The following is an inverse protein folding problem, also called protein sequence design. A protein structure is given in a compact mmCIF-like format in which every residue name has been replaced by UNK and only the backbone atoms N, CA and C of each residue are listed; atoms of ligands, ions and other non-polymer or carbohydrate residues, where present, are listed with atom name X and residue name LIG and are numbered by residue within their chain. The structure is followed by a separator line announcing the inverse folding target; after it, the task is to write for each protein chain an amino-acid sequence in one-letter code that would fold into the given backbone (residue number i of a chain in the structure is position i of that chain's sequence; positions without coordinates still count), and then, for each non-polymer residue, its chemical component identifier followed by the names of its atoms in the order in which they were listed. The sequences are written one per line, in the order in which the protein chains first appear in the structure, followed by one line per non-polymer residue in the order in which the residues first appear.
data_IF_263910043164
#
_entry.id   IF_263910043164
#
_cell.length_a   1.000
_cell.length_b   1.000
_cell.length_c   1.000
_cell.angle_alpha   90.00
_cell.angle_beta   90.00
_cell.angle_gamma   90.00
#
_symmetry.space_group_name_H-M   'P 1'
#
loop_
_entity.id
_entity.type
_entity.pdbx_description
1 polymer ?
#
# COMPACT_ATOMS: atom_id res chain seq x y z
N UNK A 1 20.84 13.19 17.81
CA UNK A 1 19.65 12.78 17.47
C UNK A 1 19.16 11.48 17.03
N UNK A 2 18.15 10.67 17.92
CA UNK A 2 18.21 9.70 17.93
C UNK A 2 17.56 8.72 16.30
N UNK A 3 18.36 7.55 16.41
CA UNK A 3 18.16 7.21 15.10
C UNK A 3 16.77 6.76 15.26
N UNK A 4 16.19 7.66 13.45
CA UNK A 4 15.23 7.08 13.59
C UNK A 4 14.71 5.30 12.96
N UNK A 5 14.39 4.62 13.72
CA UNK A 5 13.64 3.12 13.48
C UNK A 5 13.15 3.45 12.21
N UNK A 6 13.68 2.11 11.10
CA UNK A 6 13.03 1.88 9.91
C UNK A 6 12.63 0.79 10.23
N UNK A 7 11.61 0.10 9.20
CA UNK A 7 11.12 -1.35 8.75
C UNK A 7 10.78 -1.25 7.75
N UNK A 8 10.93 -2.71 6.97
CA UNK A 8 10.08 -2.73 6.08
C UNK A 8 8.81 -3.09 6.11
N UNK A 9 7.80 -2.31 5.24
CA UNK A 9 6.04 -3.34 5.85
C UNK A 9 6.22 -5.34 5.72
N UNK A 10 7.00 -5.38 4.42
CA UNK A 10 6.88 -6.76 4.47
C UNK A 10 7.46 -7.87 5.87
N UNK A 11 8.38 -6.89 6.72
CA UNK A 11 8.75 -7.36 8.09
C UNK A 11 7.72 -7.68 8.67
N UNK A 12 7.42 -6.38 8.92
CA UNK A 12 5.48 -6.12 9.37
C UNK A 12 4.79 -7.30 9.59
N UNK A 13 4.42 -7.14 8.06
CA UNK A 13 3.59 -8.24 7.62
C UNK A 13 3.83 -9.79 8.60
N UNK A 14 5.11 -10.40 8.05
CA UNK A 14 5.35 -11.39 8.84
C UNK A 14 5.24 -11.87 10.13
N UNK A 15 5.58 -10.97 11.08
CA UNK A 15 5.21 -10.22 12.57
C UNK A 15 3.91 -10.50 12.22
N UNK A 16 2.92 -9.86 12.14
CA UNK A 16 1.75 -9.64 12.18
C UNK A 16 1.34 -11.23 12.38
N UNK A 17 1.43 -11.48 11.02
CA UNK A 17 0.85 -13.39 10.27
C UNK A 17 1.18 -13.68 11.98
N UNK A 18 1.74 -14.10 12.32
CA UNK A 18 2.75 -14.81 13.44
C UNK A 18 1.73 -14.48 14.59
N UNK A 19 1.68 -13.24 14.82
CA UNK A 19 1.07 -13.05 16.34
C UNK A 19 -0.57 -13.02 15.93
N UNK A 20 -1.08 -13.07 14.71
CA UNK A 20 -2.68 -13.38 14.39
C UNK A 20 -2.79 -14.70 14.49
N UNK A 21 -1.85 -15.47 14.05
CA UNK A 21 -1.84 -17.08 13.84
C UNK A 21 -1.63 -17.95 15.51
N UNK A 22 -1.47 -16.83 16.67
CA UNK A 22 -1.56 -16.96 17.79
C UNK A 22 -3.02 -17.50 18.81
N UNK A 23 -3.81 -16.51 17.46
CA UNK A 23 -4.94 -16.09 18.07
C UNK A 23 -6.29 -16.45 17.42
N UNK A 24 -5.99 -16.77 15.82
CA UNK A 24 -6.91 -17.15 14.85
C UNK A 24 -6.26 -18.44 14.20
N UNK A 25 -7.30 -19.86 14.75
CA UNK A 25 -6.88 -20.83 14.11
C UNK A 25 -7.40 -21.61 12.64
N UNK A 26 -8.69 -20.65 12.56
CA UNK A 26 -8.52 -20.78 10.67
C UNK A 26 -7.82 -19.96 9.89
N UNK A 27 -6.76 -19.31 9.89
CA UNK A 27 -5.87 -18.52 9.35
C UNK A 27 -4.94 -19.44 8.71
N UNK A 28 -4.98 -19.55 7.48
CA UNK A 28 -3.85 -20.57 6.53
C UNK A 28 -3.11 -19.38 5.66
N UNK A 29 -1.67 -19.59 5.35
CA UNK A 29 -0.81 -18.80 4.95
C UNK A 29 -0.49 -19.52 3.78
N UNK A 30 -0.35 -19.00 2.45
CA UNK A 30 -0.10 -19.72 1.11
C UNK A 30 0.63 -18.75 0.75
N UNK A 31 1.60 -19.18 0.09
CA UNK A 31 3.29 -18.85 -0.49
C UNK A 31 3.31 -19.42 -1.80
N UNK A 32 4.36 -18.43 -3.04
CA UNK A 32 4.75 -19.68 -4.10
C UNK A 32 5.77 -19.27 -4.48
N UNK A 33 6.38 -20.22 -3.34
CA UNK A 33 7.96 -20.38 -3.25
C UNK A 33 8.86 -19.27 -2.94
N UNK A 34 8.30 -18.08 -2.18
CA UNK A 34 9.02 -16.93 -1.72
C UNK A 34 8.81 -16.65 -0.27
N UNK A 35 8.52 -17.66 0.25
CA UNK A 35 8.24 -17.46 1.93
C UNK A 35 9.36 -16.38 2.51
N UNK A 36 10.48 -16.58 2.45
CA UNK A 36 11.57 -16.13 2.57
C UNK A 36 11.67 -14.66 2.02
N UNK A 37 11.47 -14.29 0.94
CA UNK A 37 11.16 -12.84 0.66
C UNK A 37 10.25 -11.91 1.00
N UNK A 38 9.07 -12.70 1.15
CA UNK A 38 7.99 -12.57 1.39
C UNK A 38 7.77 -12.31 3.06
N UNK A 39 8.26 -13.03 3.69
CA UNK A 39 8.16 -13.22 5.03
C UNK A 39 7.45 -13.75 6.01
N UNK A 40 6.38 -14.52 5.16
CA UNK A 40 5.66 -15.88 5.56
C UNK A 40 6.37 -16.83 6.00
N UNK A 41 7.79 -17.15 5.85
CA UNK A 41 8.79 -17.61 6.86
C UNK A 41 8.57 -17.54 8.06
N UNK A 42 8.21 -16.55 8.61
CA UNK A 42 8.19 -16.48 9.96
C UNK A 42 6.75 -16.85 10.83
N UNK A 43 5.45 -17.17 9.79
CA UNK A 43 4.44 -17.74 10.07
C UNK A 43 4.60 -19.26 9.95
N UNK A 44 5.42 -19.85 8.68
CA UNK A 44 5.32 -21.01 8.42
C UNK A 44 6.52 -21.52 9.69
N UNK A 45 7.50 -21.20 10.18
CA UNK A 45 8.07 -21.59 11.48
C UNK A 45 7.66 -21.58 12.67
N UNK A 46 6.45 -20.68 12.71
CA UNK A 46 5.62 -21.27 13.96
C UNK A 46 4.37 -21.89 14.19
N UNK A 47 3.82 -21.67 12.80
CA UNK A 47 2.69 -22.76 12.40
C UNK A 47 2.41 -23.57 11.21
N UNK A 48 4.02 -24.74 10.75
CA UNK A 48 3.70 -25.21 9.80
C UNK A 48 2.67 -26.50 9.18
N UNK A 49 1.81 -26.60 10.23
CA UNK A 49 0.42 -27.28 9.56
C UNK A 49 -0.29 -25.89 9.12
N UNK A 50 -0.31 -24.82 8.82
CA UNK A 50 -1.18 -23.87 8.75
C UNK A 50 -0.62 -23.24 7.08
N UNK A 51 1.04 -23.11 6.91
CA UNK A 51 1.39 -22.71 5.86
C UNK A 51 1.34 -23.76 4.49
N UNK A 52 1.26 -23.70 3.40
CA UNK A 52 1.16 -24.04 2.35
C UNK A 52 1.88 -23.47 1.18
N UNK A 53 3.24 -24.30 0.77
CA UNK A 53 3.87 -23.41 0.14
C UNK A 53 2.93 -24.26 -1.76
N UNK A 54 2.62 -23.40 -2.58
CA UNK A 54 2.31 -23.50 -3.86
C UNK A 54 3.07 -23.76 -4.76
N UNK A 55 4.35 -23.98 -4.62
CA UNK A 55 5.50 -23.67 -5.92
C UNK A 55 5.14 -22.36 -6.14
N UNK A 56 5.76 -21.95 -7.88
CA UNK A 56 5.73 -21.12 -8.53
C UNK A 56 4.60 -20.99 -9.05
N UNK A 57 3.30 -21.15 -8.72
CA UNK A 57 2.20 -21.18 -9.19
C UNK A 57 1.32 -20.19 -8.82
N UNK A 58 1.22 -18.92 -9.00
CA UNK A 58 0.40 -17.83 -8.29
C UNK A 58 -0.61 -17.98 -8.78
N UNK A 59 -1.27 -18.43 -9.70
CA UNK A 59 -2.83 -18.71 -10.05
C UNK A 59 -3.48 -19.83 -9.53
N UNK A 60 -2.71 -21.10 -9.20
CA UNK A 60 -3.05 -22.18 -8.50
C UNK A 60 -3.11 -21.66 -7.45
N UNK A 61 -2.48 -21.05 -6.45
CA UNK A 61 -2.26 -20.73 -4.96
C UNK A 61 -3.42 -20.31 -4.73
N UNK A 62 -3.99 -18.80 -5.79
CA UNK A 62 -5.25 -18.21 -5.60
C UNK A 62 -6.58 -18.96 -5.75
N UNK A 63 -6.22 -20.36 -6.28
CA UNK A 63 -7.64 -20.99 -6.75
C UNK A 63 -7.72 -21.81 -5.22
N UNK A 64 -6.57 -22.46 -5.22
CA UNK A 64 -6.53 -22.92 -3.78
C UNK A 64 -6.98 -22.29 -2.46
N UNK A 65 -6.47 -20.77 -2.20
CA UNK A 65 -7.00 -20.22 -1.34
C UNK A 65 -8.69 -20.21 -1.67
N UNK A 66 -9.06 -19.47 -2.92
CA UNK A 66 -10.61 -19.30 -2.88
C UNK A 66 -11.63 -21.24 -2.29
N UNK A 67 -10.99 -22.08 -2.97
CA UNK A 67 -11.07 -23.27 -2.27
C UNK A 67 -11.52 -23.33 -0.66
N UNK A 68 -10.78 -22.62 -0.25
CA UNK A 68 -10.45 -23.24 1.25
C UNK A 68 -11.04 -21.84 2.27
N UNK A 69 -11.21 -20.75 1.64
CA UNK A 69 -12.07 -19.66 2.07
C UNK A 69 -13.69 -20.19 1.61
N UNK A 70 -14.06 -21.32 1.14
CA UNK A 70 -15.35 -21.91 0.94
C UNK A 70 -15.17 -22.93 2.01
N UNK A 71 -14.21 -23.14 2.76
CA UNK A 71 -14.17 -24.54 3.83
C UNK A 71 -14.06 -23.61 5.05
N UNK A 72 -14.60 -21.99 5.44
CA UNK A 72 -13.94 -21.64 6.83
C UNK A 72 -12.62 -20.89 7.14
N UNK A 73 -11.61 -21.26 6.15
CA UNK A 73 -10.81 -20.66 6.75
C UNK A 73 -11.00 -18.84 6.00
N UNK A 74 -9.62 -18.43 7.06
CA UNK A 74 -9.25 -16.95 6.29
C UNK A 74 -7.88 -17.05 5.82
N UNK A 75 -7.81 -17.63 4.32
CA UNK A 75 -6.48 -17.51 3.73
C UNK A 75 -5.57 -16.27 3.27
N UNK A 76 -4.63 -16.11 3.65
CA UNK A 76 -3.82 -15.23 3.25
C UNK A 76 -2.89 -15.35 2.06
N UNK A 77 -2.78 -15.16 0.98
CA UNK A 77 -1.94 -15.58 -0.03
C UNK A 77 -0.61 -14.49 -0.57
N UNK A 78 0.14 -14.87 -0.34
CA UNK A 78 2.15 -14.18 -0.28
C UNK A 78 2.73 -14.27 -1.60
N UNK A 79 2.71 -13.32 -2.59
CA UNK A 79 3.81 -13.56 -3.31
C UNK A 79 4.27 -12.01 -3.70
N UNK A 80 5.16 -11.84 -4.74
CA UNK A 80 5.11 -10.67 -5.33
C UNK A 80 4.01 -9.71 -5.93
N UNK A 81 3.76 -8.25 -5.60
CA UNK A 81 3.06 -7.52 -6.11
C UNK A 81 2.82 -7.70 -7.76
N UNK A 82 3.56 -7.84 -8.77
CA UNK A 82 3.89 -8.42 -10.21
C UNK A 82 3.17 -9.51 -9.96
N UNK A 83 3.27 -10.34 -9.39
CA UNK A 83 3.07 -11.70 -9.48
C UNK A 83 1.28 -11.78 -8.91
N UNK A 84 1.08 -11.39 -7.80
CA UNK A 84 -0.26 -11.44 -7.13
C UNK A 84 -1.37 -10.79 -8.53
N UNK A 85 -1.01 -9.47 -8.58
CA UNK A 85 -1.37 -8.41 -9.32
C UNK A 85 -1.82 -8.50 -11.38
N UNK A 86 -0.74 -9.12 -11.80
CA UNK A 86 -0.08 -9.80 -12.94
C UNK A 86 -0.69 -11.00 -13.59
N UNK A 87 0.07 -12.13 -12.68
CA UNK A 87 0.10 -13.22 -13.18
C UNK A 87 -1.15 -13.90 -12.66
N UNK A 88 -1.80 -13.65 -11.46
CA UNK A 88 -2.63 -14.22 -11.20
C UNK A 88 -3.99 -13.35 -11.39
N UNK A 89 -3.53 -12.14 -12.32
CA UNK A 89 -5.13 -11.48 -11.96
C UNK A 89 -6.55 -12.07 -12.36
N UNK A 90 -6.57 -12.92 -13.05
CA UNK A 90 -7.90 -13.22 -13.95
C UNK A 90 -8.36 -14.25 -12.29
N UNK A 91 -7.31 -15.26 -11.81
CA UNK A 91 -7.62 -16.10 -10.66
C UNK A 91 -8.16 -15.21 -9.36
N UNK A 92 -7.58 -13.86 -9.37
CA UNK A 92 -7.87 -12.94 -8.13
C UNK A 92 -9.34 -12.54 -8.54
N UNK A 93 -9.74 -11.84 -9.59
CA UNK A 93 -10.50 -11.15 -10.42
C UNK A 93 -12.16 -12.12 -10.10
N UNK A 94 -11.73 -13.31 -10.59
CA UNK A 94 -12.85 -14.28 -11.12
C UNK A 94 -13.31 -15.33 -10.04
N UNK A 95 -12.29 -15.99 -9.12
CA UNK A 95 -11.98 -16.56 -7.81
C UNK A 95 -12.39 -16.27 -6.83
N UNK A 96 -11.76 -14.80 -6.42
CA UNK A 96 -11.61 -14.51 -5.49
C UNK A 96 -12.85 -13.11 -5.15
N UNK A 97 -12.66 -12.48 -6.47
CA UNK A 97 -13.59 -10.71 -6.20
C UNK A 97 -14.62 -11.02 -6.78
N UNK A 98 -14.96 -11.86 -8.16
CA UNK A 98 -16.51 -11.92 -7.96
C UNK A 98 -17.53 -12.74 -7.28
N UNK A 99 -17.48 -14.00 -6.37
CA UNK A 99 -18.03 -15.01 -5.18
C UNK A 99 -17.83 -13.95 -4.21
N UNK A 100 -17.01 -13.07 -4.40
CA UNK A 100 -16.83 -12.12 -2.95
C UNK A 100 -16.28 -13.32 -1.62
N UNK A 101 -14.87 -13.64 -1.62
CA UNK A 101 -14.76 -14.38 -1.15
C UNK A 101 -13.67 -13.87 0.07
N UNK A 102 -13.71 -14.70 1.26
CA UNK A 102 -12.55 -14.25 2.58
C UNK A 102 -11.32 -14.56 2.47
N UNK A 103 -10.50 -13.95 1.35
CA UNK A 103 -9.30 -14.27 0.63
C UNK A 103 -8.90 -12.72 1.11
N UNK A 104 -7.42 -12.94 1.74
CA UNK A 104 -6.20 -11.72 1.57
C UNK A 104 -4.98 -11.84 0.92
N UNK A 105 -4.79 -11.10 -0.20
CA UNK A 105 -4.13 -10.93 -1.14
C UNK A 105 -2.96 -9.92 -0.52
N UNK A 106 -1.92 -10.80 0.16
CA UNK A 106 -0.95 -9.80 0.35
C UNK A 106 0.42 -9.92 -0.05
N UNK A 107 0.22 -9.03 -0.78
CA UNK A 107 1.79 -8.49 -1.88
C UNK A 107 2.56 -7.89 -1.53
N UNK A 108 3.89 -8.42 -1.86
CA UNK A 108 5.09 -7.59 -1.02
C UNK A 108 6.04 -7.19 -2.58
N UNK A 109 7.31 -6.42 -2.14
CA UNK A 109 7.84 -5.81 -3.17
C UNK A 109 7.30 -5.10 -4.59
N UNK A 110 5.91 -4.26 -4.46
CA UNK A 110 5.69 -3.53 -4.92
C UNK A 110 6.42 -2.05 -5.27
N UNK A 111 6.05 -1.15 -6.43
CA UNK A 111 7.01 -0.11 -6.82
C UNK A 111 8.28 0.17 -7.13
N UNK A 112 8.75 1.28 -7.27
CA UNK A 112 10.15 1.00 -7.74
C UNK A 112 11.19 0.76 -6.83
N UNK A 113 11.26 1.04 -5.50
CA UNK A 113 11.79 0.24 -4.32
C UNK A 113 12.05 -1.25 -4.12
N UNK A 114 11.79 -1.91 -5.01
CA UNK A 114 11.88 -3.05 -5.17
C UNK A 114 13.56 -3.41 -5.46
N UNK A 115 14.06 -2.06 -6.17
CA UNK A 115 15.25 -1.97 -6.60
C UNK A 115 15.82 -2.55 -7.24
N UNK A 116 17.15 -3.89 -7.26
CA UNK A 116 18.05 -4.74 -7.93
C UNK A 116 17.34 -5.35 -9.12
N UNK A 117 15.85 -5.87 -8.52
CA UNK A 117 15.29 -6.92 -9.58
C UNK A 117 14.79 -6.27 -10.76
N UNK A 118 14.89 -4.92 -10.83
CA UNK A 118 14.73 -4.27 -12.06
C UNK A 118 13.54 -4.28 -12.42
N UNK A 119 12.59 -4.01 -13.73
CA UNK A 119 11.43 -3.40 -14.51
C UNK A 119 10.52 -4.91 -14.33
N UNK A 120 10.77 -6.03 -14.06
CA UNK A 120 10.32 -7.10 -14.40
C UNK A 120 9.57 -7.50 -13.12
N UNK A 121 10.00 -6.83 -12.06
CA UNK A 121 9.59 -6.95 -10.84
C UNK A 121 8.77 -6.09 -10.42
N UNK A 122 9.42 -4.81 -10.43
CA UNK A 122 8.81 -3.63 -9.87
C UNK A 122 7.19 -3.58 -11.07
N UNK A 123 6.39 -3.67 -10.01
CA UNK A 123 4.74 -3.61 -10.16
C UNK A 123 4.61 -1.93 -9.69
N UNK A 124 4.46 -1.08 -10.47
CA UNK A 124 3.79 -0.17 -10.60
C UNK A 124 2.26 0.21 -10.95
N UNK A 125 1.55 -0.56 -11.50
CA UNK A 125 0.16 -0.66 -12.17
C UNK A 125 -0.46 -1.42 -11.10
N UNK A 126 -0.25 -2.35 -9.83
CA UNK A 126 -0.93 -2.77 -8.82
C UNK A 126 -1.85 -2.75 -8.24
N UNK A 127 -1.91 -0.91 -7.60
CA UNK A 127 -3.24 -0.32 -7.20
C UNK A 127 -4.00 -0.49 -8.05
N UNK A 128 -4.20 0.04 -9.68
CA UNK A 128 -4.83 0.45 -10.20
C UNK A 128 -5.78 -1.12 -10.93
N UNK A 129 -5.18 -1.63 -11.46
CA UNK A 129 -5.61 -3.04 -11.04
C UNK A 129 -6.38 -3.77 -10.11
N UNK A 130 -6.38 -4.12 -9.00
CA UNK A 130 -7.42 -3.67 -7.46
C UNK A 130 -8.18 -3.42 -7.46
N UNK A 131 -8.31 -2.16 -7.79
CA UNK A 131 -9.30 -0.78 -7.94
C UNK A 131 -10.18 -1.19 -8.44
N UNK A 132 -9.85 -2.03 -9.77
CA UNK A 132 -11.14 -2.03 -10.72
C UNK A 132 -11.78 -3.15 -9.87
N UNK A 133 -11.38 -4.35 -9.74
CA UNK A 133 -12.38 -5.43 -9.36
C UNK A 133 -13.68 -4.97 -8.31
N UNK A 134 -14.63 -5.18 -8.74
CA UNK A 134 -15.68 -4.79 -7.31
C UNK A 134 -15.72 -5.70 -6.06
N UNK A 135 -15.86 -4.71 -4.91
CA UNK A 135 -15.76 -5.13 -3.97
C UNK A 135 -14.41 -5.65 -3.57
N UNK A 136 -13.48 -5.37 -4.16
CA UNK A 136 -12.01 -5.35 -3.41
C UNK A 136 -11.86 -4.06 -2.70
N UNK A 137 -11.31 -4.11 -1.87
CA UNK A 137 -10.74 -3.67 -0.29
C UNK A 137 -9.02 -3.06 -0.89
N UNK A 138 -8.53 -2.32 -1.16
CA UNK A 138 -7.31 -1.80 -1.26
C UNK A 138 -6.46 -0.97 -0.02
N UNK A 139 -5.37 -1.70 0.20
CA UNK A 139 -4.66 -0.77 1.41
C UNK A 139 -3.23 -1.37 1.23
N UNK A 140 -2.61 0.07 1.28
CA UNK A 140 -0.99 0.32 1.32
C UNK A 140 -0.72 1.26 2.37
N UNK A 141 0.03 0.47 3.36
CA UNK A 141 0.45 0.60 4.68
C UNK A 141 1.50 1.53 4.50
N UNK A 142 1.83 2.96 5.27
CA UNK A 142 2.77 3.69 5.02
C UNK A 142 4.44 3.08 6.14
N UNK A 143 3.94 2.34 7.55
CA UNK A 143 5.17 1.87 8.12
C UNK A 143 4.76 0.80 8.64
N UNK A 144 5.77 0.62 9.47
CA UNK A 144 5.46 -0.63 10.95
C UNK A 144 4.07 -0.94 11.50
N UNK A 145 3.94 0.26 12.24
CA UNK A 145 2.84 0.22 13.24
C UNK A 145 1.24 -0.30 12.09
N UNK A 146 1.16 0.66 10.86
CA UNK A 146 -0.11 0.48 9.82
C UNK A 146 0.02 -0.76 9.69
N UNK A 147 1.38 -1.68 8.85
CA UNK A 147 1.30 -2.31 8.17
C UNK A 147 0.59 -3.69 9.22
N UNK A 148 0.89 -4.04 10.47
CA UNK A 148 0.49 -5.04 11.46
C UNK A 148 -0.81 -4.65 11.68
N UNK A 149 -1.46 -3.15 12.34
CA UNK A 149 -2.70 -3.58 12.19
C UNK A 149 -3.78 -3.47 11.06
N UNK A 150 -3.32 -3.03 9.53
CA UNK A 150 -3.39 -3.28 8.11
C UNK A 150 -3.99 -4.96 8.14
N UNK A 151 -3.02 -5.53 8.83
CA UNK A 151 -3.27 -7.14 8.79
C UNK A 151 -4.59 -7.65 9.36
N UNK A 152 -4.72 -7.14 11.01
CA UNK A 152 -5.51 -7.89 11.78
C UNK A 152 -6.74 -7.20 11.54
N UNK A 153 -6.91 -5.93 11.34
CA UNK A 153 -8.09 -4.91 10.08
C UNK A 153 -8.57 -6.26 8.91
N UNK A 154 -7.69 -6.42 8.00
CA UNK A 154 -8.13 -7.41 6.93
C UNK A 154 -8.31 -8.57 6.78
N UNK A 155 -7.93 -9.16 8.17
CA UNK A 155 -8.48 -10.65 9.03
C UNK A 155 -9.54 -10.50 9.57
N UNK A 156 -10.25 -9.74 10.24
CA UNK A 156 -10.87 -9.23 10.98
C UNK A 156 -12.42 -8.82 9.78
N UNK A 157 -11.98 -8.12 8.97
CA UNK A 157 -12.66 -7.58 7.65
C UNK A 157 -13.27 -8.68 6.45
N UNK A 158 -14.89 -9.32 6.65
CA UNK A 158 -15.00 -10.35 5.46
C UNK A 158 -15.37 -9.68 3.94
N UNK A 159 -14.43 -10.44 3.42
CA UNK A 159 -14.47 -10.35 1.70
C UNK A 159 -12.77 -9.98 1.29
N UNK A 160 -13.09 -9.79 0.15
CA UNK A 160 -11.37 -10.27 -0.51
C UNK A 160 -10.76 -8.62 -0.31
N UNK A 161 -9.48 -8.92 0.13
CA UNK A 161 -8.49 -7.75 0.36
C UNK A 161 -7.36 -7.72 -0.36
N UNK A 162 -6.97 -6.92 -1.07
CA UNK A 162 -5.38 -6.42 -1.28
C UNK A 162 -4.67 -5.77 -0.57
N UNK A 163 -3.61 -6.06 0.17
CA UNK A 163 -2.67 -5.85 0.72
C UNK A 163 -1.53 -5.47 0.32
N UNK A 164 -0.59 -4.11 -0.12
CA UNK A 164 0.42 -3.79 -0.90
C UNK A 164 2.08 -3.46 0.79
N UNK A 165 2.99 -4.43 0.47
CA UNK A 165 3.81 -3.84 1.19
C UNK A 165 5.13 -4.41 0.24
N UNK A 166 5.82 -2.93 1.18
CA UNK A 166 7.35 -2.60 0.05
C UNK A 166 8.32 -3.53 0.98
N UNK A 167 9.25 -3.73 -0.01
CA UNK A 167 10.41 -4.28 0.32
C UNK A 167 11.53 -3.38 0.82
N UNK A 168 11.49 -2.17 0.54
CA UNK A 168 12.58 -1.45 1.39
C UNK A 168 12.05 -1.03 2.57
N UNK A 169 12.75 -0.39 3.65
CA UNK A 169 13.05 0.09 5.15
C UNK A 169 12.13 1.39 4.89
N UNK A 170 10.93 1.90 5.72
CA UNK A 170 10.83 2.96 6.00
C UNK A 170 10.95 3.42 7.55
N UNK A 171 10.82 5.15 7.38
CA UNK A 171 10.41 5.23 8.88
C UNK A 171 9.11 4.81 9.73
N UNK A 172 9.44 4.58 10.75
CA UNK A 172 8.28 4.29 11.45
C UNK A 172 7.36 5.92 11.97
N UNK A 173 6.68 6.55 11.30
CA UNK A 173 5.16 7.19 11.62
C UNK A 173 4.67 7.61 12.42
N UNK A 174 3.74 6.33 12.70
CA UNK A 174 2.48 5.96 13.47
C UNK A 174 2.83 5.87 14.92
N UNK A 175 3.67 5.38 15.21
CA UNK A 175 4.00 5.26 16.37
C UNK A 175 3.65 6.13 18.05
N UNK A 176 2.53 6.06 17.83
CA UNK A 176 1.57 6.98 18.76
C UNK A 176 0.71 6.39 19.28
N UNK A 177 0.49 6.96 21.04
CA UNK A 177 -0.50 6.33 21.66
C UNK A 177 -2.27 5.58 20.89
N UNK A 178 -2.04 7.19 20.67
CA UNK A 178 -3.85 7.37 19.63
C UNK A 178 -3.87 6.66 18.66
N UNK A 179 -2.92 6.40 17.61
CA UNK A 179 -2.95 5.58 16.41
C UNK A 179 -4.14 4.50 16.29
N UNK A 180 -4.89 4.66 15.66
CA UNK A 180 -5.68 3.84 14.89
C UNK A 180 -6.26 3.55 13.82
N UNK A 181 -6.24 2.54 13.18
CA UNK A 181 -6.24 1.72 11.71
C UNK A 181 -8.02 1.28 11.44
N UNK A 182 -8.69 1.87 10.62
CA UNK A 182 -9.12 1.73 10.39
C UNK A 182 -9.91 1.80 8.51
N UNK A 183 -10.60 0.88 8.06
CA UNK A 183 -10.58 0.35 6.78
C UNK A 183 -11.48 1.38 6.40
N UNK A 184 -11.16 2.57 5.03
CA UNK A 184 -11.76 3.13 4.45
C UNK A 184 -11.80 4.79 4.73
N UNK A 185 -10.73 4.83 6.38
CA UNK A 185 -10.34 6.11 6.93
C UNK A 185 -9.04 6.94 6.29
N UNK A 186 -8.86 7.76 6.27
CA UNK A 186 -7.19 7.98 6.06
C UNK A 186 -6.91 9.01 7.66
N UNK A 187 -5.57 9.47 7.67
CA UNK A 187 -5.09 10.51 8.60
C UNK A 187 -4.42 11.25 8.50
N UNK A 188 -4.77 12.29 8.73
CA UNK A 188 -4.48 13.95 9.03
C UNK A 188 -2.88 13.79 9.98
N UNK A 189 -2.07 13.89 9.21
CA UNK A 189 -1.09 14.19 9.78
C UNK A 189 0.06 15.17 10.05
N UNK A 190 -0.31 16.07 9.35
CA UNK A 190 0.01 17.55 9.44
C UNK A 190 -0.95 18.31 9.06
N UNK A 191 -1.10 19.23 9.56
CA UNK A 191 -1.88 20.95 9.92
C UNK A 191 -1.45 21.76 8.90
N UNK A 192 -1.94 22.42 7.40
CA UNK A 192 -1.35 23.50 6.61
C UNK A 192 -2.54 24.03 5.87
N UNK A 193 -2.58 25.18 5.68
CA UNK A 193 -3.48 25.89 4.68
C UNK A 193 -3.17 26.28 3.45
N UNK A 194 -2.10 25.99 2.85
CA UNK A 194 -1.59 26.00 1.52
C UNK A 194 -1.85 25.64 0.28
N UNK A 195 -1.41 24.17 0.82
CA UNK A 195 -1.97 22.81 -0.09
C UNK A 195 -1.81 21.54 0.66
N UNK A 196 -2.80 20.54 0.36
CA UNK A 196 -3.18 19.46 0.46
C UNK A 196 -1.94 18.20 -0.11
N UNK A 197 -1.08 17.72 0.83
CA UNK A 197 -0.56 16.42 0.03
C UNK A 197 -1.27 15.07 0.38
N UNK A 198 -1.45 14.59 -0.20
CA UNK A 198 -2.36 13.43 0.05
C UNK A 198 -1.65 12.06 -0.53
N UNK A 199 -0.86 11.70 0.52
CA UNK A 199 0.00 10.44 -0.28
C UNK A 199 -0.19 8.95 0.81
N UNK A 200 0.55 7.73 0.10
CA UNK A 200 0.05 6.59 0.31
C UNK A 200 1.56 5.65 0.59
N UNK A 201 1.27 4.71 1.80
CA UNK A 201 2.79 4.13 1.58
C UNK A 201 4.07 4.12 1.70
N UNK A 202 4.90 3.90 1.40
CA UNK A 202 6.13 4.71 1.97
C UNK A 202 6.38 6.23 1.69
N UNK A 203 6.03 6.38 0.65
CA UNK A 203 5.74 8.06 0.11
C UNK A 203 5.08 8.92 1.10
N UNK A 204 4.41 8.39 1.75
CA UNK A 204 4.16 9.41 3.49
C UNK A 204 5.18 9.79 4.07
N UNK A 205 6.03 9.36 4.45
CA UNK A 205 7.05 9.77 4.74
C UNK A 205 8.07 11.06 4.06
N UNK A 206 8.00 10.56 2.74
CA UNK A 206 8.93 11.66 2.04
C UNK A 206 7.73 13.08 1.80
N UNK A 207 6.61 12.47 1.81
CA UNK A 207 5.70 14.10 1.52
C UNK A 207 5.53 14.54 3.47
N UNK A 208 5.83 14.12 4.43
CA UNK A 208 6.19 14.81 5.64
C UNK A 208 7.65 15.70 5.53
N UNK A 209 8.87 14.91 5.20
CA UNK A 209 9.84 15.89 4.46
C UNK A 209 9.66 16.75 3.75
N UNK A 210 8.90 16.85 2.59
CA UNK A 210 8.60 17.74 1.52
C UNK A 210 7.57 18.63 2.14
N UNK A 211 6.96 18.56 3.45
CA UNK A 211 5.82 20.01 4.05
C UNK A 211 6.93 20.28 4.85
N UNK A 212 8.28 20.03 5.29
CA UNK A 212 9.17 20.57 6.46
C UNK A 212 10.10 21.46 5.29
N UNK A 213 10.03 20.97 4.35
CA UNK A 213 10.99 21.80 3.66
C UNK A 213 10.04 22.72 3.04
N UNK A 214 9.03 22.36 2.76
CA UNK A 214 8.12 23.97 2.32
C UNK A 214 7.96 24.68 2.93
N UNK A 215 8.02 24.21 4.41
CA UNK A 215 7.49 25.25 5.95
C UNK A 215 8.22 26.08 6.06
N UNK A 216 9.66 25.52 5.67
CA UNK A 216 10.93 26.97 5.70
C UNK A 216 10.89 27.71 4.55
N UNK A 217 10.01 27.51 3.79
CA UNK A 217 9.81 28.62 2.53
C UNK A 217 8.39 29.36 2.94
N UNK A 218 7.87 29.25 4.19
CA UNK A 218 6.61 29.61 4.39
C UNK A 218 5.30 29.35 3.87
N UNK A 219 5.46 28.16 3.09
CA UNK A 219 4.07 26.95 2.69
C UNK A 219 3.89 25.84 3.90
N UNK A 220 2.84 26.32 4.25
CA UNK A 220 2.33 25.46 4.96
C UNK A 220 1.34 24.47 4.42
N UNK A 221 1.39 23.49 4.26
CA UNK A 221 0.88 21.95 3.73
C UNK A 221 0.05 21.27 4.73
N UNK A 222 -0.74 20.62 4.54
CA UNK A 222 -1.60 19.20 5.08
C UNK A 222 -1.01 18.20 4.59
N UNK A 223 -0.33 16.97 5.79
CA UNK A 223 -0.19 15.97 5.12
C UNK A 223 -1.36 15.01 5.30
N UNK A 224 -1.93 13.85 4.62
CA UNK A 224 -2.71 13.61 4.98
C UNK A 224 -2.15 11.85 4.21
N UNK A 225 -2.48 10.86 4.90
CA UNK A 225 -1.68 10.00 5.00
C UNK A 225 -3.20 8.75 4.23
N UNK A 226 -3.43 8.34 2.80
CA UNK A 226 -4.18 7.57 2.79
C UNK A 226 -4.14 5.87 2.63
N UNK A 227 -3.89 5.08 3.97
CA UNK A 227 -3.82 3.92 4.03
C UNK A 227 -4.56 2.46 3.07
N UNK A 228 -6.15 3.39 3.00
CA UNK A 228 -7.08 3.14 2.28
C UNK A 228 -7.40 3.37 0.84
N UNK A 229 -7.03 2.65 0.07
CA UNK A 229 -7.25 3.46 -1.79
C UNK A 229 -8.70 3.10 -2.03
N UNK A 230 -9.19 1.93 -1.68
CA UNK A 230 -11.01 1.97 -2.35
C UNK A 230 -11.06 0.90 -0.47
N UNK A 231 -12.35 1.10 0.26
CA UNK A 231 -12.95 2.70 -0.51
C UNK A 231 -11.95 3.50 -0.15
N UNK A 232 -12.36 5.21 -0.77
CA UNK A 232 -11.35 6.11 -0.26
C UNK A 232 -12.16 6.79 0.78
N UNK A 233 -11.43 7.65 1.45
CA UNK A 233 -12.19 8.69 2.83
C UNK A 233 -12.64 9.70 1.90
N UNK A 234 -14.01 9.91 1.00
CA UNK A 234 -14.24 10.75 0.53
C UNK A 234 -14.11 12.09 1.37
N UNK A 235 -14.95 12.06 2.38
CA UNK A 235 -15.17 12.91 3.08
C UNK A 235 -13.62 13.87 3.20
N UNK A 236 -12.63 13.34 4.04
CA UNK A 236 -11.05 13.81 4.24
C UNK A 236 -10.72 14.49 3.27
N UNK A 237 -10.44 13.75 1.70
CA UNK A 237 -10.27 14.16 0.69
C UNK A 237 -10.78 15.46 0.23
N UNK A 238 -12.12 15.80 0.54
CA UNK A 238 -13.10 16.63 0.33
C UNK A 238 -12.73 18.06 1.06
N UNK A 239 -12.55 17.19 2.16
CA UNK A 239 -12.19 18.89 3.30
C UNK A 239 -11.42 19.30 3.06
N UNK A 240 -10.23 18.57 2.61
CA UNK A 240 -9.08 18.87 2.81
C UNK A 240 -8.41 19.72 1.55
N UNK A 241 -9.01 19.54 0.20
CA UNK A 241 -9.78 20.35 -1.21
C UNK A 241 -10.17 21.76 -0.76
N UNK A 242 -11.17 21.46 0.22
CA UNK A 242 -11.98 22.64 0.50
C UNK A 242 -11.10 23.60 0.87
N UNK A 243 -10.43 23.28 2.29
CA UNK A 243 -9.26 24.09 3.18
C UNK A 243 -7.87 24.66 2.27
N UNK A 244 -7.79 23.94 1.17
CA UNK A 244 -6.10 24.25 0.59
C UNK A 244 -6.66 24.72 -0.70
N UNK A 245 -7.38 24.10 -1.26
CA UNK A 245 -7.89 24.97 -2.58
C UNK A 245 -6.54 24.59 -3.86
N UNK A 246 -6.08 23.71 -3.47
CA UNK A 246 -4.28 23.06 -4.14
C UNK A 246 -4.70 21.47 -3.49
N UNK A 247 -4.85 20.50 -4.53
CA UNK A 247 -4.20 19.22 -4.25
C UNK A 247 -3.17 18.30 -4.77
N UNK A 248 -2.54 17.79 -3.96
CA UNK A 248 -0.89 17.35 -4.50
C UNK A 248 -0.74 15.73 -4.41
N UNK A 249 -1.01 14.80 -5.14
CA UNK A 249 -1.21 13.08 -4.81
C UNK A 249 -0.12 12.72 -4.76
N UNK A 250 0.69 12.04 -3.64
CA UNK A 250 2.12 11.27 -3.97
C UNK A 250 2.02 9.48 -3.84
N UNK A 251 2.73 8.97 -4.42
CA UNK A 251 2.36 7.60 -4.55
C UNK A 251 3.47 7.04 -5.70
N UNK A 252 4.28 6.02 -4.93
CA UNK A 252 4.92 4.64 -5.67
C UNK A 252 4.47 4.51 -6.29
N UNK A 253 3.38 4.62 -7.57
CA UNK A 253 2.84 3.85 -8.50
C UNK A 253 3.09 4.40 -9.68
N UNK A 254 2.14 3.93 -10.61
CA UNK A 254 2.07 4.72 -11.98
C UNK A 254 1.01 6.05 -11.20
N UNK A 255 1.22 6.95 -12.13
CA UNK A 255 0.22 8.32 -11.96
C UNK A 255 -1.02 8.12 -12.19
N UNK A 256 -1.13 6.57 -13.15
CA UNK A 256 -2.92 6.27 -14.38
C UNK A 256 -3.03 5.09 -13.39
N UNK A 257 -4.20 5.66 -12.86
CA UNK A 257 -5.26 4.10 -11.68
C UNK A 257 -5.16 4.00 -10.44
N UNK A 258 -3.77 5.16 -9.58
CA UNK A 258 -3.39 4.39 -8.22
C UNK A 258 -4.29 5.58 -7.72
N UNK A 259 -3.41 5.77 -6.37
CA UNK A 259 -4.16 7.05 -5.47
C UNK A 259 -4.58 7.81 -6.50
N UNK A 260 -3.75 8.67 -6.99
CA UNK A 260 -3.77 10.13 -7.44
C UNK A 260 -5.20 10.12 -8.30
N UNK A 261 -5.06 9.00 -9.10
CA UNK A 261 -6.63 8.38 -10.43
C UNK A 261 -7.89 8.74 -9.08
N UNK A 262 -7.76 7.79 -8.05
CA UNK A 262 -9.05 7.34 -7.06
C UNK A 262 -9.19 9.03 -6.33
N UNK A 263 -8.29 10.23 -6.30
CA UNK A 263 -8.25 11.20 -5.58
C UNK A 263 -8.86 12.10 -6.61
N UNK A 264 -8.68 12.30 -7.83
CA UNK A 264 -9.45 13.02 -9.18
C UNK A 264 -10.43 12.86 -9.50
N UNK A 265 -10.62 11.50 -9.19
CA UNK A 265 -12.50 10.86 -9.74
C UNK A 265 -13.49 11.41 -8.19
N UNK A 266 -12.78 11.23 -7.19
CA UNK A 266 -13.42 11.71 -5.68
C UNK A 266 -14.06 13.54 -6.12
N UNK A 267 -12.90 14.60 -6.51
CA UNK A 267 -12.66 15.48 -6.66
C UNK A 267 -13.65 16.16 -8.15
N UNK A 268 -13.58 15.64 -9.08
CA UNK A 268 -14.50 15.83 -9.92
C UNK A 268 -15.84 15.68 -10.13
N UNK A 269 -16.26 14.78 -8.92
CA UNK A 269 -17.83 14.53 -8.78
C UNK A 269 -18.12 15.29 -7.17
N UNK A 270 -17.57 15.64 -6.46
CA UNK A 270 -17.83 15.73 -5.13
C UNK A 270 -17.17 17.32 -4.68
N UNK A 271 -16.61 18.10 -5.03
CA UNK A 271 -15.34 19.41 -5.38
C UNK A 271 -14.61 19.27 -6.50
N UNK A 272 -14.68 20.08 -7.87
CA UNK A 272 -13.66 19.89 -8.88
C UNK A 272 -12.83 20.95 -8.86
N UNK A 273 -11.20 20.72 -8.72
CA UNK A 273 -10.55 21.37 -8.68
C UNK A 273 -9.57 20.84 -9.00
N UNK A 274 -8.38 21.08 -9.20
CA UNK A 274 -6.86 20.58 -9.89
C UNK A 274 -6.52 20.19 -9.13
N UNK A 275 -6.07 18.68 -9.46
CA UNK A 275 -5.21 17.63 -8.72
C UNK A 275 -3.58 17.54 -9.30
N UNK A 276 -2.27 17.78 -8.48
CA UNK A 276 -1.23 17.32 -9.26
C UNK A 276 -0.53 16.50 -8.74
N UNK A 277 -0.50 15.12 -9.79
CA UNK A 277 -0.25 14.14 -9.21
C UNK A 277 1.35 13.23 -9.62
N UNK A 278 1.78 12.91 -8.63
CA UNK A 278 3.27 12.87 -8.30
C UNK A 278 3.62 11.25 -8.52
N UNK A 279 4.11 10.39 -9.51
CA UNK A 279 4.20 9.35 -9.20
C UNK A 279 4.94 8.77 -10.22
N UNK A 280 5.26 7.62 -10.77
CA UNK A 280 5.95 6.86 -11.89
C UNK A 280 5.34 7.36 -13.17
N UNK A 281 5.61 7.95 -14.12
CA UNK A 281 5.55 8.97 -15.09
C UNK A 281 4.94 8.41 -17.08
N UNK A 282 4.09 7.31 -16.68
CA UNK A 282 3.87 6.38 -17.86
C UNK A 282 5.18 5.86 -18.62
N UNK A 283 6.38 5.19 -17.58
CA UNK A 283 7.43 4.38 -17.93
C UNK A 283 7.69 3.17 -17.01
N UNK A 284 8.73 2.58 -17.55
CA UNK A 284 9.08 0.96 -16.87
C UNK A 284 9.96 1.57 -15.94
N UNK A 285 10.20 0.86 -14.63
CA UNK A 285 11.37 1.11 -13.62
C UNK A 285 12.79 0.18 -14.12
N UNK A 286 13.58 0.32 -13.48
CA UNK A 286 14.52 -0.38 -14.32
C UNK A 286 15.63 -0.45 -12.67
N UNK A 287 16.73 -1.50 -13.12
CA UNK A 287 17.48 -1.95 -12.03
C UNK A 287 18.40 -0.76 -10.92
N UNK A 288 18.40 -0.96 -10.15
CA UNK A 288 19.58 0.23 -9.05
C UNK A 288 19.02 -0.13 -7.56
N UNK A 289 20.03 0.75 -7.12
CA UNK A 289 19.73 1.29 -5.40
C UNK A 289 18.40 1.39 -5.03
N UNK A 290 17.57 1.60 -4.14
CA UNK A 290 16.04 1.41 -4.27
C UNK A 290 16.18 3.14 -3.87
N UNK A 291 16.88 3.30 -3.08
CA UNK A 291 16.91 5.23 -2.94
C UNK A 291 17.48 6.09 -3.92
N UNK A 292 18.16 5.29 -4.91
CA UNK A 292 18.45 6.13 -5.98
C UNK A 292 17.68 5.94 -7.01
N UNK A 293 16.63 5.12 -6.84
CA UNK A 293 15.52 4.64 -7.95
C UNK A 293 14.46 5.89 -7.33
N UNK A 294 14.24 5.94 -6.21
CA UNK A 294 13.17 6.64 -5.86
C UNK A 294 13.48 8.42 -5.77
N UNK A 295 14.89 8.79 -5.80
CA UNK A 295 15.58 9.89 -6.22
C UNK A 295 15.17 10.09 -7.42
N UNK A 296 15.84 9.06 -8.76
CA UNK A 296 15.45 9.44 -9.74
C UNK A 296 14.37 10.03 -10.56
N UNK A 297 13.20 9.00 -10.18
CA UNK A 297 11.98 8.95 -10.32
C UNK A 297 11.32 10.16 -9.94
N UNK A 298 11.84 10.98 -9.14
CA UNK A 298 11.55 12.03 -8.21
C UNK A 298 10.43 12.12 -7.18
N UNK A 299 10.45 11.30 -6.66
CA UNK A 299 9.85 10.33 -5.06
C UNK A 299 10.77 10.98 -3.82
N UNK A 300 11.48 11.49 -3.97
CA UNK A 300 12.20 11.41 -2.14
C UNK A 300 11.53 13.16 -2.14
N UNK A 301 11.50 13.16 -1.10
CA UNK A 301 11.45 14.63 0.19
C UNK A 301 11.53 15.78 -0.91
N UNK A 302 12.83 16.33 -1.38
CA UNK A 302 13.18 17.19 -1.79
C UNK A 302 12.38 17.30 -3.29
N UNK A 303 12.93 16.00 -4.70
CA UNK A 303 12.04 16.16 -5.67
C UNK A 303 10.51 16.87 -5.33
N UNK A 304 9.80 16.25 -4.22
CA UNK A 304 8.22 16.34 -3.81
C UNK A 304 7.77 17.33 -3.73
N UNK A 305 8.96 18.45 -2.75
CA UNK A 305 8.86 19.76 -2.10
C UNK A 305 8.92 20.36 -3.76
N UNK A 306 9.87 20.16 -4.40
CA UNK A 306 10.17 20.83 -5.85
C UNK A 306 8.83 21.06 -6.67
N UNK A 307 8.48 19.90 -6.85
CA UNK A 307 6.86 19.34 -7.74
C UNK A 307 6.06 20.27 -7.14
N UNK A 308 5.45 20.33 -5.87
CA UNK A 308 4.60 20.68 -4.98
C UNK A 308 4.75 22.00 -5.03
N UNK A 309 6.22 23.05 -5.04
CA UNK A 309 6.14 24.26 -5.13
C UNK A 309 6.25 25.14 -6.39
N UNK A 310 6.23 24.17 -7.44
CA UNK A 310 6.03 24.42 -8.62
C UNK A 310 4.53 24.01 -9.53
N UNK A 311 3.34 23.84 -8.19
CA UNK A 311 2.24 23.63 -8.93
C UNK A 311 1.57 24.70 -8.40
N UNK A 312 1.89 25.19 -7.03
CA UNK A 312 1.04 26.51 -6.47
C UNK A 312 1.21 27.36 -7.29
#
# INVERSE_FOLDING_TARGET
MSEVKAVATRDSYGNALKALGEKAENLVVLDADLAGATKTSVFMKAFPDRHIDCGIAEANMTGIAAGLSTCGFVPFVSTFAMFASGRAYEQVRNAIGYPHLNVKIAATHAGISVGEDGATHQCNEDLALMREIPGMVVINPSDDVEAKAAVEAAYNYYGPVYMRFGRAACPVINDTPDYKFEIGKGITLREGKDVAIIATGIEVAYALEAAELLAADGIEATVINIHTIKPLDKELVVAAAKATGKVVTVEEHSTIGGLGSAVAECLCDEYPCKVTRIGVNDVFGESGPAGELIKKYGLDGQSIYEKVKASL
#
